data_IF_325324730843
#
_entry.id   IF_325324730843
#
_cell.length_a   1.000
_cell.length_b   1.000
_cell.length_c   1.000
_cell.angle_alpha   90.00
_cell.angle_beta   90.00
_cell.angle_gamma   90.00
#
_symmetry.space_group_name_H-M   'P 1'
#
loop_
_entity.id
_entity.type
_entity.pdbx_description
1 polymer ?
#
# COMPACT_ATOMS: atom_id res chain seq x y z
N UNK A 1 50.97 -6.25 46.60
CA UNK A 1 50.88 -6.86 45.35
C UNK A 1 50.55 -5.06 44.06
N UNK A 2 51.29 -5.55 43.09
CA UNK A 2 51.19 -4.55 42.13
C UNK A 2 50.01 -4.24 41.71
N UNK A 3 49.89 -3.28 41.98
CA UNK A 3 48.68 -1.72 41.17
C UNK A 3 48.25 -2.10 40.09
N UNK A 4 47.10 -2.62 39.28
CA UNK A 4 47.49 -3.06 37.79
C UNK A 4 46.70 -2.19 37.12
N UNK A 5 46.57 -1.64 35.82
CA UNK A 5 45.59 -0.87 34.51
C UNK A 5 44.40 -1.92 34.60
N UNK A 6 43.40 -1.54 34.54
CA UNK A 6 41.97 -2.44 34.26
C UNK A 6 42.16 -3.00 33.07
N UNK A 7 42.25 -2.74 31.79
CA UNK A 7 41.98 -3.00 30.76
C UNK A 7 43.08 -3.83 30.05
N UNK A 8 44.75 -3.85 30.16
CA UNK A 8 45.40 -4.97 29.63
C UNK A 8 46.52 -5.35 30.71
N UNK A 9 46.45 -4.97 32.22
CA UNK A 9 46.58 -5.01 32.95
C UNK A 9 48.73 -4.57 33.43
N UNK A 10 48.83 -3.44 32.88
CA UNK A 10 49.97 -2.95 32.71
C UNK A 10 50.59 -2.79 34.55
N UNK A 11 51.39 -3.14 34.76
CA UNK A 11 52.50 -2.71 35.99
C UNK A 11 51.96 -1.23 36.30
N UNK A 12 51.55 -0.72 37.44
CA UNK A 12 51.70 0.45 37.29
C UNK A 12 52.92 1.05 38.61
N UNK A 13 53.95 2.12 38.16
CA UNK A 13 54.59 2.33 39.33
C UNK A 13 54.22 2.74 40.87
N UNK A 14 54.99 1.95 41.73
CA UNK A 14 54.59 2.74 43.02
C UNK A 14 55.11 3.92 43.08
N UNK A 15 54.48 4.62 44.32
CA UNK A 15 54.64 6.46 44.51
C UNK A 15 55.81 6.66 44.80
N UNK A 16 56.76 5.44 44.96
CA UNK A 16 58.43 5.83 45.84
C UNK A 16 59.31 5.14 44.54
N UNK A 17 59.15 4.67 43.46
CA UNK A 17 59.99 3.35 43.09
C UNK A 17 60.57 4.07 41.63
N UNK A 18 61.58 4.67 41.64
CA UNK A 18 62.45 5.03 40.12
C UNK A 18 62.32 3.77 39.46
N UNK A 19 61.30 4.45 38.05
CA UNK A 19 61.74 3.85 37.11
C UNK A 19 62.37 2.83 36.73
N UNK A 20 61.71 1.67 37.10
CA UNK A 20 62.76 0.08 36.73
C UNK A 20 62.28 0.06 35.13
N UNK A 21 63.09 -0.46 34.37
CA UNK A 21 63.53 -0.28 32.89
C UNK A 21 63.09 -1.91 32.40
N UNK A 22 62.96 -2.78 33.53
CA UNK A 22 62.40 -4.51 33.30
C UNK A 22 60.81 -4.43 33.39
N UNK A 23 60.04 -3.45 34.17
CA UNK A 23 58.64 -3.54 34.27
C UNK A 23 58.34 -2.43 32.96
N UNK A 24 59.15 -1.31 32.56
CA UNK A 24 58.17 -0.79 31.49
C UNK A 24 58.44 -1.65 30.14
N UNK A 25 59.88 -2.79 30.09
CA UNK A 25 60.16 -3.96 28.79
C UNK A 25 58.70 -4.56 28.72
N UNK A 26 58.54 -4.98 30.12
CA UNK A 26 57.19 -6.05 30.43
C UNK A 26 56.00 -5.48 30.35
N UNK A 27 55.95 -3.89 30.31
CA UNK A 27 54.37 -3.15 30.13
C UNK A 27 54.11 -3.21 28.33
N UNK A 28 55.53 -2.87 27.85
CA UNK A 28 55.45 -2.83 26.38
C UNK A 28 54.95 -4.34 25.47
N UNK A 29 55.68 -5.42 25.98
CA UNK A 29 55.30 -6.65 25.53
C UNK A 29 54.03 -7.07 25.32
N UNK A 30 53.38 -6.49 26.70
CA UNK A 30 51.69 -6.93 26.83
C UNK A 30 50.83 -6.22 25.72
N UNK A 31 51.48 -4.32 25.78
CA UNK A 31 50.94 -3.27 24.94
C UNK A 31 50.98 -4.58 23.03
N UNK A 32 52.02 -4.44 22.72
CA UNK A 32 52.21 -5.28 21.49
C UNK A 32 51.93 -6.45 21.43
N UNK A 33 51.11 -7.49 22.31
CA UNK A 33 50.07 -8.92 22.37
C UNK A 33 49.13 -7.97 21.99
N UNK A 34 48.83 -7.36 22.78
CA UNK A 34 47.26 -6.82 23.44
C UNK A 34 46.81 -6.60 21.47
N UNK A 35 47.77 -5.40 20.91
CA UNK A 35 47.70 -5.06 19.50
C UNK A 35 47.34 -6.25 18.83
N UNK A 36 48.50 -7.08 18.66
CA UNK A 36 48.47 -8.45 18.05
C UNK A 36 46.60 -9.05 18.23
N UNK A 37 46.37 -9.21 19.02
CA UNK A 37 44.93 -10.01 19.20
C UNK A 37 44.02 -9.15 18.34
N UNK A 38 44.31 -7.68 18.92
CA UNK A 38 42.85 -6.86 18.41
C UNK A 38 43.50 -6.74 16.70
N UNK A 39 44.58 -7.33 15.84
CA UNK A 39 44.57 -6.97 14.45
C UNK A 39 43.94 -8.13 14.20
N UNK A 40 43.88 -9.50 15.04
CA UNK A 40 43.50 -10.95 14.80
C UNK A 40 41.92 -11.31 15.12
N UNK A 41 41.39 -10.17 15.56
CA UNK A 41 40.15 -10.34 16.33
C UNK A 41 39.29 -10.24 15.15
N UNK A 42 38.13 -11.12 15.53
CA UNK A 42 36.86 -11.76 14.50
C UNK A 42 36.44 -10.04 13.57
N UNK A 43 36.30 -9.13 14.22
CA UNK A 43 35.72 -7.90 14.18
C UNK A 43 36.87 -7.42 13.03
N UNK A 44 37.85 -7.23 12.95
CA UNK A 44 38.61 -6.95 11.87
C UNK A 44 38.01 -7.94 10.44
N UNK A 45 38.81 -9.51 10.71
CA UNK A 45 37.97 -10.07 9.82
C UNK A 45 36.16 -9.94 9.20
N UNK A 46 35.40 -9.95 9.71
CA UNK A 46 35.14 -9.48 9.66
C UNK A 46 34.42 -8.48 8.66
N UNK A 47 34.99 -6.87 9.38
CA UNK A 47 34.73 -6.03 8.59
C UNK A 47 35.66 -5.96 7.08
N UNK A 48 36.69 -6.41 7.35
CA UNK A 48 37.22 -6.65 5.30
C UNK A 48 36.79 -7.45 5.18
N UNK A 49 35.93 -8.56 5.18
CA UNK A 49 35.13 -9.39 4.60
C UNK A 49 34.28 -8.73 4.17
N UNK A 50 33.23 -7.77 4.93
CA UNK A 50 32.05 -6.39 4.62
C UNK A 50 32.92 -5.74 3.35
N UNK A 51 34.09 -4.71 3.51
CA UNK A 51 34.80 -4.28 2.63
C UNK A 51 34.80 -4.80 1.58
N UNK A 52 35.54 -6.01 1.00
CA UNK A 52 35.35 -6.59 -0.38
C UNK A 52 33.89 -6.44 -0.79
N UNK A 53 32.50 -6.82 0.41
CA UNK A 53 31.28 -6.57 -0.70
C UNK A 53 31.36 -5.03 -0.94
N UNK A 54 31.55 -4.72 -0.32
CA UNK A 54 30.96 -2.88 -0.71
C UNK A 54 31.74 -2.44 -1.95
N UNK A 55 33.22 -2.90 -2.49
CA UNK A 55 34.12 -2.57 -3.18
C UNK A 55 33.76 -3.11 -4.64
N UNK A 56 32.87 -4.29 -4.74
CA UNK A 56 32.49 -4.65 -6.04
C UNK A 56 31.71 -3.89 -6.16
N UNK A 57 31.43 -2.84 -6.28
CA UNK A 57 30.42 -2.07 -7.34
C UNK A 57 30.24 -2.82 -8.67
N UNK A 58 29.26 -3.66 -9.04
CA UNK A 58 29.61 -4.70 -10.24
C UNK A 58 29.28 -4.21 -11.74
N UNK A 59 30.17 -3.28 -12.40
CA UNK A 59 29.83 -2.49 -13.60
C UNK A 59 28.98 -3.85 -14.48
N UNK A 60 27.63 -4.50 -14.62
CA UNK A 60 27.32 -5.17 -14.91
C UNK A 60 25.95 -4.23 -16.00
N UNK A 61 26.44 -3.42 -16.51
CA UNK A 61 25.48 -2.85 -17.37
C UNK A 61 25.93 -3.74 -18.72
N UNK A 62 25.10 -4.84 -18.86
CA UNK A 62 24.59 -5.10 -20.14
C UNK A 62 23.14 -5.19 -21.32
N UNK A 63 23.51 -4.65 -22.40
CA UNK A 63 22.32 -4.86 -23.00
C UNK A 63 21.83 -6.02 -23.17
N UNK A 64 20.41 -6.29 -22.77
CA UNK A 64 20.20 -7.60 -22.56
C UNK A 64 19.37 -8.10 -24.39
N UNK A 65 19.84 -9.18 -24.78
CA UNK A 65 19.19 -9.75 -25.76
C UNK A 65 18.49 -10.48 -25.83
N UNK A 66 16.96 -10.39 -26.14
CA UNK A 66 15.80 -10.88 -25.94
C UNK A 66 14.64 -10.30 -26.74
N UNK A 67 14.21 -11.33 -27.35
CA UNK A 67 12.88 -11.08 -28.19
C UNK A 67 11.23 -11.52 -27.00
N UNK A 68 10.81 -10.67 -27.27
CA UNK A 68 9.47 -10.88 -25.69
C UNK A 68 9.42 -10.43 -24.80
N UNK A 69 9.41 -10.74 -23.70
CA UNK A 69 9.41 -11.00 -21.97
C UNK A 69 10.52 -11.74 -21.49
N UNK A 70 11.41 -11.64 -22.35
CA UNK A 70 13.12 -12.66 -21.58
C UNK A 70 14.20 -11.49 -21.53
N UNK A 71 14.44 -11.30 -20.79
CA UNK A 71 15.91 -11.09 -19.87
C UNK A 71 16.66 -11.55 -19.47
N UNK A 72 17.94 -10.99 -20.23
CA UNK A 72 19.50 -12.18 -19.81
C UNK A 72 20.28 -11.41 -20.01
N UNK A 73 20.89 -11.87 -18.66
CA UNK A 73 21.98 -11.21 -18.46
C UNK A 73 23.45 -12.71 -18.67
N UNK A 74 23.80 -12.50 -19.43
CA UNK A 74 24.63 -13.22 -20.20
C UNK A 74 26.40 -12.98 -19.56
N UNK A 75 26.75 -12.56 -19.03
CA UNK A 75 28.03 -12.25 -18.75
C UNK A 75 28.20 -11.73 -16.96
N UNK A 76 28.95 -12.37 -16.20
CA UNK A 76 29.30 -11.82 -14.76
C UNK A 76 28.39 -12.98 -13.53
N UNK A 77 27.58 -13.73 -14.36
CA UNK A 77 26.73 -14.61 -13.42
C UNK A 77 27.29 -15.26 -12.44
N UNK A 78 27.20 -14.67 -10.67
CA UNK A 78 28.04 -15.61 -9.89
C UNK A 78 27.41 -17.26 -9.83
N UNK A 79 28.35 -17.97 -9.61
CA UNK A 79 28.05 -19.64 -9.67
C UNK A 79 27.28 -19.65 -8.71
N UNK A 80 26.61 -19.16 -8.12
CA UNK A 80 26.10 -19.70 -6.65
C UNK A 80 25.36 -18.14 -6.27
N UNK A 81 23.87 -17.66 -6.03
CA UNK A 81 22.95 -16.37 -5.86
C UNK A 81 22.93 -17.13 -4.46
N UNK A 82 22.96 -16.21 -3.02
CA UNK A 82 22.59 -16.12 -1.87
C UNK A 82 21.17 -15.67 -1.75
N UNK A 83 21.04 -16.06 -1.11
CA UNK A 83 19.36 -15.70 -0.58
C UNK A 83 19.33 -14.21 0.01
N UNK A 84 18.71 -13.22 -0.59
CA UNK A 84 18.69 -11.91 -0.45
C UNK A 84 19.95 -11.12 -1.13
N UNK A 85 20.19 -11.36 -1.97
CA UNK A 85 21.16 -11.46 -3.17
C UNK A 85 20.53 -10.64 -4.36
N UNK A 86 20.38 -8.89 -4.12
CA UNK A 86 19.55 -7.48 -5.42
C UNK A 86 20.32 -7.73 -6.48
N UNK A 87 19.78 -7.15 -7.49
CA UNK A 87 20.22 -6.31 -8.65
C UNK A 87 18.92 -5.59 -8.98
N UNK A 88 19.68 -4.28 -9.89
CA UNK A 88 18.65 -3.39 -10.52
C UNK A 88 18.74 -3.41 -11.92
N UNK A 89 17.67 -3.66 -12.38
CA UNK A 89 16.94 -3.60 -13.54
C UNK A 89 16.34 -2.79 -14.01
N UNK A 90 16.57 -1.85 -15.30
CA UNK A 90 16.17 -0.94 -16.18
C UNK A 90 15.12 -1.19 -17.22
N UNK A 91 14.16 -1.36 -16.87
CA UNK A 91 13.30 -1.91 -18.40
C UNK A 91 13.26 -1.00 -19.55
N UNK A 92 13.83 -1.46 -20.53
CA UNK A 92 13.58 -0.65 -21.85
C UNK A 92 12.16 -0.77 -22.68
N UNK A 93 11.25 -1.24 -22.50
CA UNK A 93 10.05 -1.39 -22.95
C UNK A 93 8.90 -1.84 -21.68
N UNK A 94 7.47 -2.18 -22.00
CA UNK A 94 6.28 -2.25 -21.30
C UNK A 94 6.52 -3.83 -21.43
N UNK A 95 6.27 -4.58 -20.22
CA UNK A 95 5.70 -6.02 -19.97
C UNK A 95 4.51 -6.39 -20.65
N UNK A 96 4.73 -7.25 -21.38
CA UNK A 96 3.42 -7.48 -22.30
C UNK A 96 2.80 -9.23 -21.87
N UNK A 97 4.23 -9.45 -20.78
CA UNK A 97 3.53 -10.82 -19.84
C UNK A 97 4.06 -11.11 -19.25
N UNK A 98 4.47 -12.70 -18.91
CA UNK A 98 5.37 -13.42 -18.09
C UNK A 98 7.09 -12.53 -17.89
N UNK A 99 7.46 -11.95 -17.63
CA UNK A 99 8.27 -12.08 -17.53
C UNK A 99 9.81 -13.14 -17.17
N UNK A 100 10.66 -13.53 -17.46
CA UNK A 100 12.05 -14.26 -17.20
C UNK A 100 12.95 -13.93 -16.88
N UNK A 101 14.03 -13.97 -16.25
CA UNK A 101 14.89 -13.04 -15.84
C UNK A 101 16.11 -14.16 -15.83
N UNK A 102 17.14 -14.22 -16.39
CA UNK A 102 18.37 -15.33 -16.48
C UNK A 102 19.01 -14.41 -16.27
N UNK A 103 20.26 -14.73 -15.05
CA UNK A 103 21.40 -14.66 -14.95
C UNK A 103 22.46 -15.81 -14.96
N UNK A 104 23.27 -15.79 -16.35
CA UNK A 104 23.79 -17.11 -16.41
C UNK A 104 22.98 -18.31 -16.61
N UNK A 105 23.29 -19.33 -15.43
CA UNK A 105 22.69 -20.43 -15.26
C UNK A 105 21.20 -20.21 -14.02
N UNK A 106 20.85 -19.27 -13.52
CA UNK A 106 20.52 -19.13 -12.42
C UNK A 106 19.11 -18.71 -13.31
N UNK A 107 18.15 -19.11 -13.48
CA UNK A 107 16.27 -18.80 -14.22
C UNK A 107 15.26 -18.35 -12.75
N UNK A 108 14.59 -17.55 -12.89
CA UNK A 108 13.55 -16.93 -11.88
C UNK A 108 12.70 -16.31 -12.53
N UNK A 109 10.98 -16.65 -12.35
CA UNK A 109 10.03 -16.27 -13.09
C UNK A 109 9.70 -15.35 -12.14
N UNK A 110 9.65 -14.20 -12.33
CA UNK A 110 9.72 -12.56 -12.16
C UNK A 110 8.18 -12.06 -11.38
N UNK A 111 7.66 -12.72 -12.47
CA UNK A 111 5.98 -12.42 -11.74
C UNK A 111 5.00 -13.85 -12.59
N UNK A 112 4.61 -14.63 -11.56
CA UNK A 112 3.69 -15.30 -11.95
C UNK A 112 2.41 -14.70 -12.17
N UNK A 113 1.09 -15.59 -12.92
CA UNK A 113 -0.20 -15.27 -13.83
C UNK A 113 -1.07 -14.37 -12.77
N UNK A 114 -1.01 -14.60 -11.43
CA UNK A 114 -2.00 -14.78 -10.23
C UNK A 114 -1.77 -13.32 -9.70
N UNK A 115 -0.44 -12.67 -9.84
CA UNK A 115 -0.03 -11.61 -9.41
C UNK A 115 0.27 -10.45 -10.22
N UNK A 116 -0.84 -9.78 -10.95
CA UNK A 116 -0.62 -8.91 -12.32
C UNK A 116 -0.45 -7.28 -11.98
N UNK A 117 0.35 -6.93 -10.42
CA UNK A 117 0.14 -5.99 -10.41
C UNK A 117 1.28 -5.33 -10.46
N UNK A 118 2.34 -5.88 -11.35
CA UNK A 118 3.72 -5.24 -11.54
C UNK A 118 4.15 -5.66 -13.28
N UNK A 119 3.28 -4.99 -14.14
CA UNK A 119 3.71 -4.67 -15.39
C UNK A 119 5.02 -3.92 -15.25
N UNK A 120 6.02 -4.08 -15.66
CA UNK A 120 7.67 -3.85 -15.69
C UNK A 120 6.80 -2.85 -16.65
N UNK A 121 7.03 -1.09 -16.52
CA UNK A 121 6.77 -0.40 -17.30
C UNK A 121 8.43 0.27 -18.14
N UNK A 122 8.68 0.90 -19.28
CA UNK A 122 9.47 0.80 -20.15
C UNK A 122 9.96 2.71 -19.17
N UNK A 123 10.96 2.33 -18.85
CA UNK A 123 12.26 3.39 -18.46
C UNK A 123 11.92 3.43 -16.72
N UNK A 124 11.21 2.21 -16.32
CA UNK A 124 11.07 1.21 -14.81
C UNK A 124 12.57 1.19 -14.68
N UNK A 125 12.96 1.44 -13.14
CA UNK A 125 14.36 0.91 -12.55
C UNK A 125 13.40 0.35 -11.22
N UNK A 126 13.64 -1.06 -10.92
CA UNK A 126 13.41 -2.34 -10.43
C UNK A 126 14.55 -2.79 -9.52
N UNK A 127 14.33 -3.21 -8.47
CA UNK A 127 15.11 -3.97 -7.76
C UNK A 127 14.48 -5.81 -7.67
N UNK A 128 15.36 -6.79 -8.28
CA UNK A 128 14.85 -7.70 -7.97
C UNK A 128 15.65 -8.67 -7.08
N UNK A 129 15.25 -9.09 -5.54
CA UNK A 129 15.97 -9.92 -5.00
C UNK A 129 16.06 -11.16 -4.97
N UNK A 130 17.15 -12.43 -4.67
CA UNK A 130 17.00 -13.27 -5.19
C UNK A 130 16.65 -14.13 -3.74
N UNK A 131 15.81 -15.01 -3.47
CA UNK A 131 14.34 -15.26 -2.48
C UNK A 131 14.15 -16.71 -3.12
N UNK A 132 15.12 -18.43 -2.32
CA UNK A 132 14.81 -19.45 -2.21
C UNK A 132 14.79 -20.01 -3.67
N UNK A 133 15.41 -19.55 -4.89
CA UNK A 133 15.28 -20.33 -5.84
C UNK A 133 14.79 -19.44 -7.28
N UNK A 134 14.11 -18.63 -6.87
CA UNK A 134 13.47 -17.39 -7.50
C UNK A 134 13.78 -15.94 -7.28
N UNK A 135 13.88 -15.21 -8.43
CA UNK A 135 13.86 -13.74 -8.62
C UNK A 135 12.38 -12.99 -7.61
N UNK A 136 12.76 -12.03 -6.74
CA UNK A 136 11.15 -11.44 -6.51
C UNK A 136 11.21 -10.05 -7.10
N UNK A 137 10.18 -8.98 -6.91
CA UNK A 137 10.83 -7.70 -7.35
C UNK A 137 10.67 -7.11 -5.80
N UNK A 138 11.44 -6.52 -5.26
CA UNK A 138 11.60 -5.81 -3.75
C UNK A 138 10.41 -4.65 -3.60
N UNK A 139 9.43 -5.10 -2.90
CA UNK A 139 8.11 -4.20 -2.73
C UNK A 139 7.20 -5.12 -3.04
N UNK A 140 7.01 -6.33 -3.80
CA UNK A 140 6.09 -6.91 -3.87
C UNK A 140 5.51 -8.00 -2.99
N UNK A 141 6.09 -8.24 -1.93
CA UNK A 141 5.44 -8.82 -0.92
C UNK A 141 4.53 -8.27 0.15
N UNK A 142 3.77 -7.01 0.20
CA UNK A 142 3.11 -6.16 1.14
C UNK A 142 4.30 -4.71 1.31
N UNK A 143 5.29 -4.51 0.52
CA UNK A 143 5.62 -3.15 0.36
C UNK A 143 4.94 -2.47 0.00
N UNK A 144 4.19 -1.13 0.75
CA UNK A 144 3.58 -0.43 0.18
C UNK A 144 3.79 0.10 -1.32
N UNK A 145 3.00 -0.33 -2.39
CA UNK A 145 3.32 0.10 -3.47
C UNK A 145 2.88 2.20 -3.52
N UNK A 146 4.22 2.57 -3.55
CA UNK A 146 4.30 4.07 -3.60
C UNK A 146 4.76 4.19 -5.07
N UNK A 147 3.85 5.09 -5.97
CA UNK A 147 4.45 5.08 -6.89
C UNK A 147 4.72 6.53 -7.55
N UNK A 148 4.48 7.39 -6.65
CA UNK A 148 5.17 8.64 -6.40
C UNK A 148 4.78 9.72 -7.03
N UNK A 149 4.07 9.30 -8.07
CA UNK A 149 3.32 10.48 -9.06
C UNK A 149 2.41 11.11 -8.07
N UNK A 150 2.33 12.66 -9.06
CA UNK A 150 0.90 13.41 -8.20
C UNK A 150 0.24 13.46 -9.63
N UNK A 151 0.70 13.05 -10.94
CA UNK A 151 -0.47 13.07 -11.81
C UNK A 151 -1.87 12.07 -11.82
N UNK A 152 -2.77 12.21 -12.13
CA UNK A 152 -4.31 11.62 -11.99
C UNK A 152 -3.96 10.22 -12.57
N UNK A 153 -4.04 9.38 -12.26
CA UNK A 153 -4.30 7.87 -12.63
C UNK A 153 -5.96 7.43 -13.19
N UNK A 154 -6.00 7.36 -14.34
CA UNK A 154 -7.53 7.28 -14.79
C UNK A 154 -7.28 5.70 -15.49
N UNK A 155 -7.81 4.74 -15.05
CA UNK A 155 -8.50 3.27 -15.28
C UNK A 155 -10.13 3.30 -15.68
N UNK A 156 -10.22 2.80 -17.13
CA UNK A 156 -11.56 2.54 -17.43
C UNK A 156 -11.67 1.27 -17.09
N UNK A 157 -13.43 1.28 -16.86
CA UNK A 157 -13.91 -0.20 -16.37
C UNK A 157 -15.23 -0.73 -17.16
N UNK A 158 -15.15 -2.03 -17.82
CA UNK A 158 -16.15 -1.96 -18.38
C UNK A 158 -16.13 -3.14 -19.51
N UNK A 159 -16.91 -4.00 -20.22
CA UNK A 159 -17.23 -4.88 -21.21
C UNK A 159 -16.24 -5.14 -22.20
N UNK A 160 -15.89 -3.80 -22.81
CA UNK A 160 -14.99 -3.33 -23.77
C UNK A 160 -13.61 -3.28 -23.30
N UNK A 161 -13.34 -3.13 -21.78
CA UNK A 161 -11.88 -2.53 -21.52
C UNK A 161 -11.14 -2.99 -20.78
N UNK A 162 -9.86 -3.30 -20.66
CA UNK A 162 -8.92 -3.85 -20.08
C UNK A 162 -9.30 -4.70 -18.74
N UNK A 163 -9.99 -3.51 -18.25
CA UNK A 163 -10.82 -3.92 -16.71
C UNK A 163 -11.93 -4.18 -17.07
N UNK A 164 -12.40 -5.59 -16.77
CA UNK A 164 -13.86 -5.89 -16.96
C UNK A 164 -14.67 -5.53 -15.79
N UNK A 165 -13.95 -5.77 -14.84
CA UNK A 165 -14.69 -5.57 -13.07
C UNK A 165 -13.85 -4.00 -12.30
N UNK A 166 -14.93 -3.86 -11.43
CA UNK A 166 -13.99 -2.59 -10.30
C UNK A 166 -13.52 -3.23 -9.85
N UNK A 167 -13.32 -4.65 -9.32
CA UNK A 167 -12.26 -4.95 -8.29
C UNK A 167 -11.19 -5.30 -8.67
N UNK A 168 -11.17 -5.77 -10.68
CA UNK A 168 -9.71 -5.91 -10.80
C UNK A 168 -8.67 -4.54 -10.82
N UNK A 169 -9.71 -3.24 -11.13
CA UNK A 169 -9.27 -2.06 -11.46
C UNK A 169 -8.76 -1.49 -10.47
N UNK A 170 -9.43 -2.33 -8.75
CA UNK A 170 -9.55 -1.25 -7.55
C UNK A 170 -7.53 -2.43 -7.18
N UNK A 171 -7.66 -3.06 -7.61
CA UNK A 171 -6.11 -4.43 -7.41
C UNK A 171 -5.34 -3.57 -8.76
N UNK A 172 -5.75 -3.18 -9.32
CA UNK A 172 -4.05 -2.76 -10.08
C UNK A 172 -4.03 -1.46 -9.80
N UNK A 173 -4.39 -0.60 -8.70
CA UNK A 173 -3.76 0.47 -8.39
C UNK A 173 -2.96 0.81 -7.16
N UNK A 174 -2.00 1.60 -7.25
CA UNK A 174 -1.15 1.71 -6.54
C UNK A 174 -1.63 1.99 -5.20
N UNK A 175 -1.41 1.88 -3.54
CA UNK A 175 -2.56 2.06 -2.68
C UNK A 175 -2.13 3.08 -2.15
N UNK A 176 -0.46 3.66 -2.21
CA UNK A 176 0.06 4.97 -1.48
C UNK A 176 0.39 6.08 -3.13
N UNK A 177 -0.43 6.51 -2.98
CA UNK A 177 -0.40 7.83 -4.44
C UNK A 177 -0.62 9.10 -3.65
N UNK A 178 0.47 9.75 -4.19
CA UNK A 178 0.23 11.64 -3.79
C UNK A 178 -0.87 11.94 -4.79
N UNK A 179 -0.64 12.05 -6.09
CA UNK A 179 -1.87 12.12 -7.25
C UNK A 179 -3.42 11.40 -6.82
N UNK A 180 -4.08 12.15 -7.49
CA UNK A 180 -5.14 11.15 -7.83
C UNK A 180 -5.48 10.11 -8.69
N UNK A 181 -6.45 9.29 -8.40
CA UNK A 181 -7.06 7.72 -8.86
C UNK A 181 -8.18 8.02 -9.29
N UNK A 182 -8.74 7.54 -10.51
CA UNK A 182 -9.90 7.54 -11.03
C UNK A 182 -10.19 6.12 -12.07
N UNK A 183 -11.09 5.79 -11.32
CA UNK A 183 -12.28 4.45 -12.02
C UNK A 183 -13.13 4.83 -12.56
N UNK A 184 -13.49 4.70 -13.89
CA UNK A 184 -14.88 5.66 -14.82
C UNK A 184 -15.30 4.07 -15.28
N UNK A 185 -16.52 4.01 -14.92
CA UNK A 185 -17.37 2.81 -15.37
C UNK A 185 -18.27 3.15 -16.64
N UNK A 186 -18.04 1.98 -17.84
CA UNK A 186 -19.07 2.51 -18.71
C UNK A 186 -20.19 1.88 -18.29
N UNK A 187 -21.24 2.12 -19.41
CA UNK A 187 -22.41 1.49 -18.80
C UNK A 187 -22.49 0.09 -18.97
N UNK A 188 -23.31 -0.31 -17.92
CA UNK A 188 -23.32 -1.68 -17.52
C UNK A 188 -23.94 -1.78 -15.85
N UNK A 189 -24.21 -3.49 -16.31
CA UNK A 189 -24.34 -3.58 -14.92
C UNK A 189 -23.36 -4.83 -14.26
N UNK A 190 -22.71 -4.01 -13.10
CA UNK A 190 -21.31 -4.93 -12.67
C UNK A 190 -22.04 -5.74 -11.16
N UNK A 191 -21.77 -6.95 -11.53
CA UNK A 191 -22.38 -7.82 -10.33
C UNK A 191 -21.19 -8.58 -9.59
N UNK A 192 -20.96 -8.07 -8.21
CA UNK A 192 -19.37 -8.33 -7.89
C UNK A 192 -19.35 -8.00 -6.07
N UNK A 193 -18.78 -8.61 -5.92
CA UNK A 193 -18.23 -7.66 -3.83
C UNK A 193 -17.33 -7.02 -4.45
N UNK A 194 -17.75 -5.84 -3.81
CA UNK A 194 -16.80 -4.57 -3.65
C UNK A 194 -16.06 -4.55 -2.58
N UNK A 195 -14.71 -4.19 -2.21
CA UNK A 195 -13.95 -4.11 -1.02
C UNK A 195 -12.99 -3.11 -1.53
N UNK A 196 -13.26 -1.93 -0.76
CA UNK A 196 -11.99 -0.70 -1.08
C UNK A 196 -11.61 -0.55 0.41
N UNK A 197 -10.11 -0.72 0.57
CA UNK A 197 -9.27 -0.71 1.87
C UNK A 197 -7.90 -0.31 1.70
N UNK A 198 -6.87 0.12 2.66
CA UNK A 198 -5.41 0.06 2.49
C UNK A 198 -5.32 1.52 1.12
N UNK A 199 -6.10 2.27 1.18
CA UNK A 199 -5.54 3.46 0.15
C UNK A 199 -5.43 4.41 0.91
N UNK A 200 -3.86 5.26 0.76
CA UNK A 200 -3.70 6.47 1.75
C UNK A 200 -2.95 7.33 0.39
N UNK A 201 -2.87 8.73 0.68
CA UNK A 201 -2.26 9.47 -0.50
C UNK A 201 -3.56 10.18 -1.13
N UNK A 202 -3.58 11.62 -2.07
CA UNK A 202 -4.85 11.81 -3.10
C UNK A 202 -6.26 11.55 -2.74
N UNK A 203 -7.03 11.74 -3.94
CA UNK A 203 -8.55 11.20 -3.99
C UNK A 203 -8.36 10.01 -4.66
N UNK A 204 -9.51 8.75 -3.75
CA UNK A 204 -10.24 8.29 -4.98
C UNK A 204 -11.39 8.39 -5.22
N UNK A 205 -11.12 8.23 -7.14
CA UNK A 205 -12.70 8.76 -7.03
C UNK A 205 -12.83 7.29 -8.53
N UNK A 206 -14.40 6.79 -7.60
CA UNK A 206 -15.03 5.72 -8.48
C UNK A 206 -16.78 6.71 -9.28
N UNK A 207 -16.66 6.25 -10.39
CA UNK A 207 -17.53 7.38 -10.98
C UNK A 207 -18.19 6.59 -12.73
N UNK A 208 -19.60 6.73 -12.74
CA UNK A 208 -20.24 6.53 -14.25
C UNK A 208 -19.19 7.37 -15.56
N UNK A 209 -18.71 7.08 -16.14
CA UNK A 209 -18.45 7.74 -17.34
C UNK A 209 -19.68 8.88 -17.60
N UNK A 210 -19.12 10.22 -18.66
CA UNK A 210 -20.51 11.05 -18.71
C UNK A 210 -21.58 10.43 -19.68
N UNK A 211 -22.72 10.92 -18.81
CA UNK A 211 -24.38 10.65 -19.98
C UNK A 211 -24.65 9.00 -19.72
N UNK A 212 -23.79 7.77 -18.91
CA UNK A 212 -24.01 6.67 -18.84
C UNK A 212 -24.25 6.43 -17.54
N UNK A 213 -25.00 5.24 -17.28
CA UNK A 213 -25.60 4.93 -15.90
C UNK A 213 -24.78 3.41 -15.92
N UNK A 214 -23.88 3.37 -14.74
CA UNK A 214 -22.93 2.23 -14.21
C UNK A 214 -24.09 1.67 -12.86
N UNK A 215 -24.02 0.15 -12.94
CA UNK A 215 -25.68 -0.12 -11.83
C UNK A 215 -24.42 -0.85 -11.61
N UNK A 216 -24.23 -0.76 -9.96
CA UNK A 216 -23.41 -1.68 -9.07
C UNK A 216 -24.83 -2.69 -8.31
N UNK A 217 -24.71 -3.76 -8.51
CA UNK A 217 -25.63 -4.88 -8.38
C UNK A 217 -24.71 -6.08 -7.67
N UNK A 218 -25.71 -6.96 -6.51
CA UNK A 218 -24.45 -7.71 -5.65
C UNK A 218 -25.19 -7.77 -4.34
N UNK A 219 -24.49 -8.08 -3.34
CA UNK A 219 -24.11 -8.40 -2.06
C UNK A 219 -23.18 -7.63 -1.12
N UNK A 220 -22.13 -7.05 -1.45
CA UNK A 220 -21.41 -5.97 -0.67
C UNK A 220 -20.68 -5.22 -1.44
N UNK A 221 -20.94 -3.73 -0.83
CA UNK A 221 -19.82 -2.95 -1.21
C UNK A 221 -19.55 -2.19 0.19
N UNK A 222 -18.33 -2.46 0.42
CA UNK A 222 -17.20 -1.99 1.49
C UNK A 222 -16.81 -0.89 1.21
N UNK A 223 -16.50 -0.46 1.54
CA UNK A 223 -15.13 1.20 2.06
C UNK A 223 -14.31 1.26 3.15
N UNK A 224 -13.38 0.58 3.84
CA UNK A 224 -13.01 1.04 4.84
C UNK A 224 -11.55 0.91 4.82
N UNK A 225 -11.20 1.61 5.82
CA UNK A 225 -9.60 1.93 6.81
C UNK A 225 -8.61 2.32 5.27
N UNK A 226 -9.33 3.62 4.90
CA UNK A 226 -8.67 4.31 4.07
C UNK A 226 -8.43 5.77 4.71
N UNK A 227 -7.20 6.51 4.43
CA UNK A 227 -6.68 7.70 4.73
C UNK A 227 -6.82 8.81 3.84
N UNK A 228 -6.50 7.84 2.48
CA UNK A 228 -7.31 9.17 1.28
C UNK A 228 -8.42 9.35 1.39
N UNK A 229 -8.78 10.57 0.75
CA UNK A 229 -10.68 11.11 0.62
C UNK A 229 -11.08 10.01 -0.83
N UNK A 230 -12.14 9.04 -0.20
CA UNK A 230 -13.01 8.29 -1.27
C UNK A 230 -14.19 9.46 -2.01
N UNK A 231 -14.10 9.30 -3.54
CA UNK A 231 -15.22 9.94 -3.98
C UNK A 231 -16.23 9.05 -5.30
N UNK A 232 -17.51 8.76 -4.91
CA UNK A 232 -18.49 8.24 -5.40
C UNK A 232 -19.30 9.05 -6.14
N UNK A 233 -19.34 9.19 -7.24
CA UNK A 233 -19.89 9.98 -8.70
C UNK A 233 -21.18 9.31 -9.24
N UNK A 234 -22.48 9.73 -9.24
CA UNK A 234 -23.36 9.32 -10.39
C UNK A 234 -23.68 7.58 -10.56
N UNK A 235 -23.52 7.03 -9.42
CA UNK A 235 -23.61 5.64 -9.64
C UNK A 235 -24.94 4.83 -8.63
N UNK A 236 -25.62 4.03 -9.45
CA UNK A 236 -26.48 3.64 -8.85
C UNK A 236 -25.81 1.91 -8.18
N UNK A 237 -26.57 1.90 -6.90
CA UNK A 237 -26.69 1.27 -6.24
C UNK A 237 -27.82 -0.10 -6.15
N UNK A 238 -28.02 -1.27 -6.78
CA UNK A 238 -28.60 -2.60 -6.37
C UNK A 238 -28.60 -3.15 -5.90
N UNK A 239 -28.46 -3.15 -4.37
CA UNK A 239 -27.43 -3.79 -3.61
C UNK A 239 -28.64 -4.22 -2.52
N UNK A 240 -28.52 -5.82 -2.04
CA UNK A 240 -29.82 -6.35 -1.07
C UNK A 240 -29.08 -5.73 0.53
N UNK A 241 -27.90 -5.52 0.47
CA UNK A 241 -27.52 -5.14 2.11
C UNK A 241 -26.71 -3.60 1.74
N UNK A 242 -26.57 -3.08 2.73
CA UNK A 242 -26.63 -1.69 3.26
C UNK A 242 -25.02 -1.59 2.19
N UNK A 243 -24.64 -0.11 1.94
CA UNK A 243 -23.45 0.03 1.99
C UNK A 243 -22.99 0.42 2.55
N UNK A 244 -21.65 -0.24 2.99
CA UNK A 244 -21.01 -0.11 4.32
C UNK A 244 -19.30 1.03 4.09
N UNK A 245 -19.57 2.27 4.55
CA UNK A 245 -18.42 2.87 4.56
C UNK A 245 -17.68 3.37 5.79
N UNK A 246 -16.61 2.95 6.33
CA UNK A 246 -15.92 2.89 7.39
C UNK A 246 -14.46 3.50 7.51
N UNK A 247 -14.11 4.15 8.87
CA UNK A 247 -12.79 4.78 8.62
C UNK A 247 -12.02 5.58 7.87
N UNK A 248 -13.06 6.33 7.75
CA UNK A 248 -12.37 7.31 6.36
C UNK A 248 -13.33 8.91 6.18
N UNK A 249 -12.77 9.27 5.26
CA UNK A 249 -13.77 10.54 4.44
C UNK A 249 -14.01 10.00 3.21
N UNK A 250 -15.32 10.27 3.50
CA UNK A 250 -16.39 9.79 1.71
C UNK A 250 -16.65 11.28 1.09
N UNK A 251 -17.39 10.99 -0.29
CA UNK A 251 -17.61 12.01 -0.71
C UNK A 251 -18.72 10.92 -1.70
N UNK A 252 -20.38 11.32 -1.51
CA UNK A 252 -21.41 10.80 -2.35
C UNK A 252 -21.83 11.80 -3.22
N UNK A 253 -22.04 11.63 -4.59
CA UNK A 253 -22.35 12.86 -5.62
C UNK A 253 -23.30 12.41 -6.10
N UNK A 254 -24.66 12.32 -6.42
CA UNK A 254 -25.59 12.25 -7.64
C UNK A 254 -25.23 10.39 -7.29
N UNK A 255 -25.65 9.85 -6.41
CA UNK A 255 -25.98 8.39 -6.26
C UNK A 255 -27.17 8.12 -6.03
N UNK A 256 -27.23 6.88 -6.56
CA UNK A 256 -28.55 6.15 -6.08
C UNK A 256 -28.64 5.15 -6.13
N UNK A 257 -29.31 4.37 -4.71
CA UNK A 257 -29.59 3.47 -3.63
C UNK A 257 -30.72 3.17 -3.59
N UNK A 258 -31.29 1.78 -4.17
CA UNK A 258 -32.70 1.18 -4.78
C UNK A 258 -32.45 -0.35 -3.13
N UNK A 259 -33.48 -0.36 -2.98
CA UNK A 259 -32.97 -1.43 -1.56
C UNK A 259 -32.60 -1.76 -0.55
N UNK A 260 -31.63 -0.68 -0.79
CA UNK A 260 -30.32 -0.83 0.53
C UNK A 260 -30.08 0.90 0.61
N UNK A 261 -30.08 0.93 2.10
CA UNK A 261 -29.27 2.30 3.19
C UNK A 261 -28.01 2.58 2.31
N UNK A 262 -27.19 3.32 3.17
CA UNK A 262 -25.82 3.98 3.56
C UNK A 262 -25.22 3.55 5.27
N UNK A 263 -24.54 2.89 5.20
CA UNK A 263 -24.61 2.50 6.78
C UNK A 263 -22.62 3.52 6.62
N UNK A 264 -22.57 4.19 7.29
CA UNK A 264 -21.36 5.57 8.09
C UNK A 264 -20.99 5.13 9.41
N UNK A 265 -19.77 4.33 9.23
CA UNK A 265 -18.89 4.34 11.12
C UNK A 265 -18.08 4.52 11.10
N UNK A 266 -17.33 5.58 12.19
CA UNK A 266 -16.24 6.24 12.44
C UNK A 266 -15.82 7.00 11.61
N UNK A 267 -16.35 7.28 10.74
CA UNK A 267 -15.79 8.02 9.41
C UNK A 267 -16.87 9.91 9.48
N UNK A 268 -16.13 10.97 8.43
CA UNK A 268 -16.60 12.05 8.00
C UNK A 268 -17.05 11.78 6.68
N UNK A 269 -18.92 11.91 6.24
CA UNK A 269 -19.13 12.13 5.30
C UNK A 269 -19.53 12.64 4.45
N UNK A 270 -20.18 13.17 3.04
CA UNK A 270 -20.63 14.56 2.26
C UNK A 270 -21.72 13.37 1.55
N UNK A 271 -22.78 13.54 1.61
CA UNK A 271 -24.24 13.20 0.57
C UNK A 271 -24.61 14.08 0.08
N UNK A 272 -24.42 14.03 -1.50
CA UNK A 272 -25.22 15.80 -2.13
C UNK A 272 -25.82 14.82 -3.17
N UNK A 273 -26.97 15.95 -3.60
CA UNK A 273 -28.26 15.19 -4.55
C UNK A 273 -27.96 13.45 -4.79
N UNK A 274 -28.08 12.95 -3.82
CA UNK A 274 -28.64 11.60 -3.65
C UNK A 274 -29.92 11.31 -3.82
N UNK A 275 -29.95 10.22 -3.76
CA UNK A 275 -31.53 9.17 -3.84
C UNK A 275 -31.35 8.05 -3.27
N UNK A 276 -32.27 7.77 -2.27
CA UNK A 276 -32.11 6.79 -1.48
C UNK A 276 -33.96 5.84 -1.64
N UNK A 277 -34.34 4.73 -2.17
CA UNK A 277 -35.60 4.30 -2.15
C UNK A 277 -35.56 3.09 -1.91
N UNK A 278 -36.78 3.10 -1.10
CA UNK A 278 -36.84 1.50 -0.58
C UNK A 278 -35.48 0.82 0.04
N UNK A 279 -35.27 1.57 0.96
CA UNK A 279 -34.19 0.82 2.36
C UNK A 279 -35.80 0.28 2.94
N UNK A 280 -35.20 -0.83 3.44
CA UNK A 280 -36.00 -2.32 3.65
C UNK A 280 -35.53 -2.02 5.30
N UNK A 281 -34.39 -0.94 5.53
CA UNK A 281 -34.51 -1.03 7.29
C UNK A 281 -34.27 0.99 7.37
N UNK A 282 -33.10 1.24 7.17
CA UNK A 282 -32.59 2.83 6.99
C UNK A 282 -31.91 3.47 5.56
N UNK A 283 -32.57 4.75 5.62
CA UNK A 283 -31.86 5.24 4.36
C UNK A 283 -30.23 5.36 4.52
N UNK A 284 -30.34 6.33 5.87
CA UNK A 284 -29.37 6.51 5.93
C UNK A 284 -29.17 6.66 7.68
N UNK A 285 -27.82 5.74 7.92
CA UNK A 285 -27.51 5.50 9.30
C UNK A 285 -26.15 5.88 9.53
N UNK A 286 -25.58 6.65 10.89
CA UNK A 286 -24.75 7.16 11.20
C UNK A 286 -24.04 6.35 13.16
N UNK A 287 -22.92 6.30 12.79
CA UNK A 287 -22.27 5.04 14.29
C UNK A 287 -21.17 5.67 14.18
N UNK A 288 -20.68 5.61 15.82
CA UNK A 288 -19.64 5.16 16.34
C UNK A 288 -18.39 6.63 15.75
N UNK A 289 -19.04 7.64 16.61
CA UNK A 289 -18.13 9.27 16.48
C UNK A 289 -18.63 9.58 14.77
N UNK A 290 -18.97 8.98 13.93
CA UNK A 290 -19.47 9.32 12.58
C UNK A 290 -19.96 10.84 12.74
N UNK A 291 -19.29 12.22 11.57
CA UNK A 291 -20.11 13.22 11.07
C UNK A 291 -20.26 13.52 9.84
N UNK A 292 -21.41 13.30 9.62
CA UNK A 292 -22.26 13.36 8.28
C UNK A 292 -22.90 14.49 8.03
N UNK A 293 -22.36 15.11 6.55
CA UNK A 293 -23.55 16.09 5.94
C UNK A 293 -23.88 15.47 4.95
N UNK A 294 -25.43 15.99 4.65
CA UNK A 294 -26.68 15.49 3.79
C UNK A 294 -26.75 16.69 3.03
N UNK A 295 -27.11 17.05 1.64
CA UNK A 295 -27.31 17.78 0.72
C UNK A 295 -27.96 17.07 -0.29
N UNK A 296 -29.34 17.95 -0.22
CA UNK A 296 -30.27 17.78 -1.51
C UNK A 296 -31.06 16.00 -1.39
N UNK A 297 -30.89 15.51 -0.22
CA UNK A 297 -31.32 13.85 -0.51
C UNK A 297 -33.01 13.94 -0.79
N UNK A 298 -32.72 13.11 -1.64
CA UNK A 298 -33.97 12.97 -1.82
C UNK A 298 -34.22 11.00 -1.66
N UNK A 299 -36.40 10.98 -1.85
CA UNK A 299 -36.34 9.40 -1.83
C UNK A 299 -37.49 9.45 -1.07
N UNK A 300 -38.30 7.58 -1.57
CA UNK A 300 -39.45 6.98 -0.66
C UNK A 300 -39.46 5.74 -0.46
N UNK A 301 -40.77 5.23 0.68
CA UNK A 301 -40.48 3.87 0.52
C UNK A 301 -39.51 3.65 1.59
N UNK A 302 -38.81 4.31 2.36
CA UNK A 302 -37.89 4.03 3.37
C UNK A 302 -38.33 4.10 4.52
N UNK A 303 -38.15 2.61 5.45
CA UNK A 303 -38.60 2.61 6.75
C UNK A 303 -38.56 4.04 7.31
N UNK A 304 -37.14 3.82 8.16
CA UNK A 304 -36.20 4.81 9.31
C UNK A 304 -35.52 5.72 7.63
N UNK A 305 -35.42 7.06 7.53
CA UNK A 305 -34.99 8.35 6.64
C UNK A 305 -33.26 8.26 7.21
N UNK A 306 -33.51 8.75 8.77
CA UNK A 306 -31.90 8.98 8.96
C UNK A 306 -32.22 8.47 10.89
N UNK A 307 -31.32 7.87 10.86
CA UNK A 307 -30.21 6.83 12.06
C UNK A 307 -29.06 7.79 12.81
N UNK A 308 -29.34 8.42 14.16
CA UNK A 308 -27.80 9.20 14.61
C UNK A 308 -27.88 8.08 15.48
N UNK A 309 -26.66 7.25 15.36
CA UNK A 309 -26.20 6.52 17.00
C UNK A 309 -24.81 6.82 17.72
N UNK A 310 -24.51 7.81 18.63
CA UNK A 310 -23.04 7.88 18.83
C UNK A 310 -22.41 8.90 17.75
N UNK A 311 -23.41 9.31 16.74
CA UNK A 311 -22.93 10.15 15.80
C UNK A 311 -23.81 11.60 16.05
N UNK A 312 -23.29 12.53 14.39
CA UNK A 312 -23.63 13.27 14.22
C UNK A 312 -24.26 13.34 12.81
N UNK A 313 -25.59 13.49 12.53
CA UNK A 313 -26.26 14.08 11.10
C UNK A 313 -26.71 15.63 10.77
N UNK A 314 -26.07 16.32 9.78
CA UNK A 314 -26.14 17.51 9.69
C UNK A 314 -27.31 17.46 8.52
N UNK A 315 -28.24 17.64 7.69
CA UNK A 315 -29.17 17.65 6.45
C UNK A 315 -29.67 19.34 6.18
N UNK A 316 -29.46 19.44 5.07
CA UNK A 316 -29.82 20.74 4.96
C UNK A 316 -31.19 20.82 3.98
N UNK A 317 -31.97 19.54 3.63
CA UNK A 317 -33.12 19.59 2.58
C UNK A 317 -33.92 18.63 3.34
N UNK A 318 -35.40 18.52 3.29
CA UNK A 318 -36.74 17.63 3.94
C UNK A 318 -37.31 16.94 2.29
N UNK A 319 -36.03 16.67 1.39
CA UNK A 319 -37.23 16.18 0.27
C UNK A 319 -37.05 14.30 0.39
N UNK A 320 -36.22 13.70 1.54
CA UNK A 320 -36.56 12.55 1.77
C UNK A 320 -37.19 11.75 2.34
N UNK A 321 -38.19 11.15 1.97
CA UNK A 321 -39.62 10.42 3.15
C UNK A 321 -39.14 9.19 3.73
N UNK A 322 -39.90 8.86 4.77
CA UNK A 322 -39.75 7.76 5.51
C UNK A 322 -41.08 7.87 6.48
N UNK A 323 -41.31 6.23 6.79
CA UNK A 323 -42.64 6.14 7.97
C UNK A 323 -41.37 6.65 9.05
N UNK A 324 -40.64 7.00 9.60
CA UNK A 324 -40.54 7.32 10.78
C UNK A 324 -38.72 8.18 10.23
N UNK A 325 -39.06 9.74 10.10
CA UNK A 325 -38.03 10.27 9.28
C UNK A 325 -36.51 10.06 10.38
N UNK A 326 -36.59 10.77 11.61
CA UNK A 326 -35.58 10.63 12.36
C UNK A 326 -35.69 9.60 13.55
N UNK A 327 -34.59 9.37 13.51
CA UNK A 327 -34.19 8.29 14.74
C UNK A 327 -32.71 8.77 15.14
N UNK A 328 -32.88 9.07 17.25
CA UNK A 328 -31.55 9.17 17.71
C UNK A 328 -31.54 7.99 18.56
N UNK A 329 -30.09 7.58 18.82
CA UNK A 329 -29.80 6.76 19.70
C UNK A 329 -28.50 7.05 20.62
N UNK A 330 -28.96 6.24 21.81
CA UNK A 330 -27.05 6.77 22.60
C UNK A 330 -26.28 7.49 22.19
N UNK A 331 -27.07 8.62 22.73
CA UNK A 331 -26.57 10.44 22.23
C UNK A 331 -26.43 10.75 20.74
N UNK A 332 -26.38 10.45 20.11
CA UNK A 332 -26.69 10.44 18.20
C UNK A 332 -27.66 11.77 18.30
N UNK A 333 -27.18 12.77 17.51
CA UNK A 333 -27.84 14.10 17.31
C UNK A 333 -28.36 13.75 15.77
N UNK A 334 -29.46 14.46 15.20
CA UNK A 334 -29.66 15.28 13.85
C UNK A 334 -30.13 16.23 13.97
N UNK A 335 -29.68 17.20 13.17
CA UNK A 335 -29.57 18.72 12.99
C UNK A 335 -30.38 19.07 11.85
N UNK A 336 -31.14 20.00 11.72
CA UNK A 336 -31.69 20.86 10.36
C UNK A 336 -30.92 22.08 10.11
#
# INVERSE_FOLDING_TARGET
>A
MPNLTPNIGLKKPLDNEAGDIAVINENMDKIDQAVEDLKRSSVKIEFDAHLADYTRVPYWGGLTGGTGDDFKIDHGAPDKLLVGSCIVVKADRDAIGYMRFFWGKHYGLVSSSDHMAFKFKKDGIYTLRWDSGTWVVQGDNGGINFDGRQETITVNVGPSRDFKTIRSAIDSLAKVNAGDRQIILDAGTYNELIIISGFHGGTLTIKSASGVSAILSGNLFNIGNNTCKVSINSIEFRIINNISLTSGQFTLYGCMFTGAGVFLSECTAHLENCTVNNSTNIAISANGGSVVSVFNLKGSGNKIGYRSDHSIILRASNALTATTLDEKAQGGQIFF
#
